data_IF_639083965475
#
_entry.id   IF_639083965475
#
_cell.length_a   1.000
_cell.length_b   1.000
_cell.length_c   1.000
_cell.angle_alpha   90.00
_cell.angle_beta   90.00
_cell.angle_gamma   90.00
#
_symmetry.space_group_name_H-M   'P 1'
#
loop_
_entity.id
_entity.type
_entity.pdbx_description
1 polymer ?
#
# COMPACT_ATOMS: atom_id res chain seq x y z
N UNK A 1 2.08 22.29 -19.45
CA UNK A 1 2.94 21.58 -19.41
C UNK A 1 2.95 21.12 -17.80
N UNK A 2 2.09 20.50 -17.87
CA UNK A 2 2.32 19.33 -16.48
C UNK A 2 3.78 18.71 -15.92
N UNK A 3 3.94 18.98 -14.50
CA UNK A 3 5.28 18.60 -14.14
C UNK A 3 5.31 17.12 -13.66
N UNK A 4 5.98 16.06 -14.69
CA UNK A 4 5.69 15.14 -14.07
C UNK A 4 5.64 14.08 -13.07
N UNK A 5 6.71 14.93 -11.69
CA UNK A 5 6.30 14.76 -10.17
C UNK A 5 5.20 14.93 -10.14
N UNK A 6 4.02 15.28 -10.42
CA UNK A 6 2.64 15.37 -10.21
C UNK A 6 1.67 14.70 -10.85
N UNK A 7 2.69 13.59 -11.60
CA UNK A 7 1.73 12.00 -12.50
C UNK A 7 1.47 11.78 -11.13
N UNK A 8 0.54 10.46 -10.60
CA UNK A 8 0.80 9.72 -9.78
C UNK A 8 1.24 8.12 -10.93
N UNK A 9 2.39 7.72 -10.41
CA UNK A 9 2.97 6.31 -10.55
C UNK A 9 3.74 6.96 -12.25
N UNK A 10 4.17 7.66 -12.11
CA UNK A 10 4.86 8.15 -13.48
C UNK A 10 6.32 7.76 -13.27
N UNK A 11 6.57 6.76 -14.15
CA UNK A 11 7.34 5.92 -14.42
C UNK A 11 8.77 6.70 -15.46
N UNK A 12 8.66 7.98 -15.84
CA UNK A 12 9.38 8.75 -16.45
C UNK A 12 11.06 9.02 -15.52
N UNK A 13 10.68 8.72 -14.22
CA UNK A 13 11.89 8.68 -13.59
C UNK A 13 12.62 7.56 -13.35
N UNK A 14 11.93 6.45 -13.61
CA UNK A 14 12.59 4.92 -13.33
C UNK A 14 11.29 4.13 -13.50
N UNK A 15 11.21 3.33 -13.14
CA UNK A 15 10.40 1.77 -13.15
C UNK A 15 9.56 1.99 -12.18
N UNK A 16 8.42 2.11 -12.02
CA UNK A 16 7.06 1.50 -11.11
C UNK A 16 6.41 0.60 -11.13
N UNK A 17 6.62 -0.16 -10.57
CA UNK A 17 5.37 -1.21 -10.38
C UNK A 17 4.06 -1.31 -10.75
N UNK A 18 3.19 -1.29 -11.42
CA UNK A 18 1.94 -1.00 -11.57
C UNK A 18 0.90 -2.46 -11.35
N UNK A 19 1.18 -3.33 -11.85
CA UNK A 19 0.59 -4.74 -12.21
C UNK A 19 2.14 -5.58 -12.33
N UNK A 20 1.39 -7.05 -12.12
CA UNK A 20 2.37 -8.11 -11.63
C UNK A 20 2.04 -9.45 -12.50
N UNK A 21 2.48 -9.95 -13.36
CA UNK A 21 2.55 -11.38 -14.01
C UNK A 21 1.94 -12.32 -12.95
N UNK A 22 0.66 -12.61 -13.45
CA UNK A 22 -0.32 -13.45 -12.74
C UNK A 22 -0.31 -15.05 -12.95
N UNK A 23 -0.13 -16.20 -12.08
CA UNK A 23 -0.12 -17.35 -12.66
C UNK A 23 -1.96 -17.53 -13.18
N UNK A 24 -2.52 -16.63 -12.47
CA UNK A 24 -4.54 -17.40 -12.88
C UNK A 24 -4.90 -15.57 -12.51
N UNK A 25 -6.27 -15.85 -12.55
CA UNK A 25 -7.31 -14.64 -11.50
C UNK A 25 -6.54 -14.02 -10.53
N UNK A 26 -5.49 -13.60 -10.37
CA UNK A 26 -5.14 -13.32 -9.42
C UNK A 26 -4.46 -11.43 -9.12
N UNK A 27 -4.49 -10.86 -8.01
CA UNK A 27 -4.40 -9.61 -7.68
C UNK A 27 -3.92 -9.37 -6.67
N UNK A 28 -3.06 -8.04 -6.72
CA UNK A 28 -2.36 -7.87 -5.55
C UNK A 28 -2.72 -6.39 -4.38
N UNK A 29 -3.53 -7.38 -3.77
CA UNK A 29 -4.42 -6.18 -2.25
C UNK A 29 -3.34 -5.67 -1.61
N UNK A 30 -3.38 -4.18 -1.92
CA UNK A 30 -2.34 -3.45 -1.23
C UNK A 30 -3.02 -2.53 -0.03
N UNK A 31 -2.90 -2.15 1.48
CA UNK A 31 -3.13 -1.33 2.05
C UNK A 31 -1.91 -0.32 2.65
N UNK A 32 -2.26 0.86 2.22
CA UNK A 32 -1.46 2.09 2.70
C UNK A 32 -2.09 3.11 3.88
N UNK A 33 -0.85 3.45 4.41
CA UNK A 33 -1.11 4.48 5.75
C UNK A 33 -1.41 3.42 7.37
N UNK A 34 -1.16 2.66 7.00
CA UNK A 34 -0.88 1.45 8.74
C UNK A 34 0.20 1.80 9.33
N UNK A 35 0.38 0.77 10.50
CA UNK A 35 -0.99 0.52 11.72
C UNK A 35 -1.43 1.76 12.06
N UNK A 36 -2.58 1.24 12.40
CA UNK A 36 -3.60 1.99 13.26
C UNK A 36 -4.94 1.52 13.99
N UNK A 37 -4.46 1.82 15.30
CA UNK A 37 -5.57 1.48 16.63
C UNK A 37 -6.72 1.32 16.45
N UNK A 38 -7.39 1.83 15.23
CA UNK A 38 -8.41 1.73 14.70
C UNK A 38 -9.47 0.67 13.48
N UNK A 39 -8.55 0.12 12.95
CA UNK A 39 -8.58 -0.29 11.98
C UNK A 39 -8.01 -1.23 11.18
N UNK A 40 -6.40 -1.70 11.77
CA UNK A 40 -5.98 -2.82 11.40
C UNK A 40 -6.54 -3.92 12.23
N UNK A 41 -6.61 -4.09 13.39
CA UNK A 41 -7.41 -5.40 14.19
C UNK A 41 -8.47 -5.63 13.05
N UNK A 42 -9.63 -4.86 12.74
CA UNK A 42 -10.77 -5.22 12.39
C UNK A 42 -10.39 -5.77 10.61
N UNK A 43 -9.33 -5.06 10.01
CA UNK A 43 -9.47 -5.27 8.97
C UNK A 43 -8.46 -6.48 8.70
N UNK A 44 -7.25 -7.01 9.46
CA UNK A 44 -7.05 -8.52 10.20
C UNK A 44 -7.81 -9.63 9.84
N UNK A 45 -9.34 -9.27 10.69
CA UNK A 45 -10.05 -10.21 11.12
C UNK A 45 -10.84 -10.34 9.50
N UNK A 46 -10.68 -9.55 8.81
CA UNK A 46 -11.60 -9.17 7.50
C UNK A 46 -10.88 -10.23 6.50
N UNK A 47 -9.35 -10.01 6.44
CA UNK A 47 -8.94 -10.64 5.55
C UNK A 47 -8.59 -12.21 6.22
N UNK A 48 -8.70 -12.48 7.35
CA UNK A 48 -8.52 -14.40 7.84
C UNK A 48 -10.02 -15.01 7.44
N UNK A 49 -11.26 -14.30 7.73
CA UNK A 49 -13.09 -14.59 7.15
C UNK A 49 -12.70 -15.13 5.72
N UNK A 50 -11.92 -14.17 4.77
CA UNK A 50 -11.88 -14.46 3.25
C UNK A 50 -10.72 -15.44 3.24
N UNK A 51 -9.94 -15.69 3.39
CA UNK A 51 -8.04 -16.35 3.43
C UNK A 51 -7.82 -15.34 2.33
N UNK A 52 -7.66 -14.06 2.74
CA UNK A 52 -7.35 -13.20 1.97
C UNK A 52 -5.64 -12.59 2.32
N UNK A 53 -4.78 -12.73 1.46
CA UNK A 53 -3.32 -12.39 1.80
C UNK A 53 -3.88 -10.68 1.18
N UNK A 54 -2.27 -9.73 1.83
CA UNK A 54 -2.40 -8.45 1.29
C UNK A 54 -0.95 -7.93 1.98
N UNK A 55 -0.58 -6.93 1.23
CA UNK A 55 0.70 -5.79 1.35
C UNK A 55 0.28 -5.04 2.28
N UNK A 56 0.78 -4.60 3.20
CA UNK A 56 0.73 -3.33 4.15
C UNK A 56 2.10 -2.02 3.77
N UNK A 57 1.75 -1.28 3.31
CA UNK A 57 2.56 -0.21 3.27
C UNK A 57 2.48 0.37 4.22
N UNK A 58 3.34 0.79 5.38
CA UNK A 58 3.38 0.89 6.42
C UNK A 58 3.86 2.40 6.82
N UNK A 59 3.83 3.22 7.34
CA UNK A 59 4.05 4.49 7.54
C UNK A 59 5.13 4.36 9.39
N UNK A 60 6.70 4.50 9.14
CA UNK A 60 6.70 4.09 10.25
C UNK A 60 6.88 4.60 11.78
N UNK A 61 6.47 6.20 11.43
CA UNK A 61 5.88 6.66 12.64
C UNK A 61 4.55 5.93 13.28
N UNK A 62 3.95 5.33 12.88
CA UNK A 62 2.89 4.49 13.11
C UNK A 62 3.29 3.34 13.44
N UNK A 63 4.23 2.64 12.69
CA UNK A 63 4.86 1.68 13.35
C UNK A 63 5.77 1.95 14.67
N UNK A 64 6.36 2.83 14.71
CA UNK A 64 6.83 3.37 16.06
C UNK A 64 5.91 3.46 17.34
N UNK A 65 5.32 3.86 17.04
CA UNK A 65 3.45 4.24 17.93
C UNK A 65 2.88 2.90 18.38
N UNK A 66 2.59 1.93 17.50
CA UNK A 66 1.76 0.83 17.78
C UNK A 66 2.19 -0.07 17.01
N UNK A 67 3.95 -0.63 17.59
CA UNK A 67 4.45 -1.65 17.28
C UNK A 67 3.70 -3.01 17.38
N UNK A 68 3.22 -3.59 18.34
CA UNK A 68 2.46 -4.60 18.20
C UNK A 68 1.42 -4.77 17.50
N UNK A 69 1.02 -3.55 16.49
CA UNK A 69 -0.03 -3.58 15.57
C UNK A 69 1.14 -4.02 14.10
N UNK A 70 2.21 -4.11 14.04
CA UNK A 70 2.92 -4.17 12.54
C UNK A 70 3.40 -5.80 13.02
N UNK A 71 3.42 -6.23 14.28
CA UNK A 71 3.60 -7.53 14.91
C UNK A 71 2.29 -8.34 14.50
N UNK A 72 1.19 -7.84 14.65
CA UNK A 72 0.08 -8.45 14.41
C UNK A 72 -0.24 -9.04 12.88
N UNK A 73 -0.08 -7.61 12.10
CA UNK A 73 0.13 -7.52 10.82
C UNK A 73 1.47 -9.29 10.01
N UNK A 74 2.36 -8.86 10.62
CA UNK A 74 3.18 -10.11 10.19
C UNK A 74 2.88 -11.50 10.66
N UNK A 75 2.29 -11.63 11.41
CA UNK A 75 2.25 -12.77 11.90
C UNK A 75 1.09 -13.63 11.43
N UNK A 76 -0.30 -12.40 11.10
CA UNK A 76 -1.37 -12.54 10.23
C UNK A 76 -1.00 -13.60 9.05
N UNK A 77 0.42 -13.17 8.38
CA UNK A 77 0.93 -13.78 7.42
C UNK A 77 0.74 -12.65 6.09
N UNK A 78 0.67 -11.56 6.37
CA UNK A 78 1.03 -10.35 5.61
C UNK A 78 2.15 -9.36 5.78
N UNK A 79 2.75 -8.89 4.22
CA UNK A 79 3.31 -8.05 3.80
C UNK A 79 3.80 -6.93 4.45
N UNK A 80 4.88 -6.63 5.42
CA UNK A 80 4.96 -5.17 6.04
C UNK A 80 6.13 -4.72 4.37
N UNK A 81 5.54 -3.97 4.05
CA UNK A 81 6.42 -2.73 3.24
C UNK A 81 6.77 -1.24 3.73
N UNK A 82 7.69 -0.46 2.89
CA UNK A 82 8.04 0.69 3.29
C UNK A 82 7.12 1.92 2.89
N UNK A 83 6.47 2.71 3.86
CA UNK A 83 5.57 4.17 3.51
C UNK A 83 6.49 5.25 3.66
N UNK A 84 7.42 5.62 3.90
CA UNK A 84 8.52 6.39 4.63
C UNK A 84 7.91 6.54 5.67
N UNK A 85 8.73 7.26 6.29
CA UNK A 85 8.84 7.41 8.03
C UNK A 85 7.63 8.06 8.48
N UNK A 86 7.45 9.55 7.67
CA UNK A 86 6.73 10.51 8.05
C UNK A 86 5.39 11.13 7.41
N UNK A 87 5.41 9.76 6.17
CA UNK A 87 4.33 10.34 5.29
C UNK A 87 3.62 11.89 5.09
N UNK A 88 4.94 12.75 4.42
CA UNK A 88 4.47 13.92 4.33
C UNK A 88 4.00 14.32 2.89
N UNK A 89 2.77 13.62 2.00
CA UNK A 89 2.13 13.56 1.42
C UNK A 89 1.96 15.07 0.74
N UNK A 90 1.73 16.39 0.77
CA UNK A 90 1.84 17.14 0.41
C UNK A 90 3.21 17.44 -0.42
N UNK A 91 4.08 17.40 0.52
CA UNK A 91 5.66 17.99 -0.18
C UNK A 91 6.90 16.77 -0.24
N UNK A 92 5.87 15.57 -0.22
CA UNK A 92 7.53 14.23 -0.78
C UNK A 92 7.69 14.26 -1.69
N UNK A 93 7.11 14.80 -2.91
CA UNK A 93 7.45 14.63 -4.17
C UNK A 93 8.34 15.91 -4.62
N UNK A 94 8.59 16.54 -4.07
CA UNK A 94 9.56 17.73 -4.01
C UNK A 94 10.67 17.58 -2.86
N UNK A 95 10.76 15.89 -2.42
CA UNK A 95 12.00 15.76 -1.38
C UNK A 95 13.51 15.59 -2.35
N UNK A 96 14.33 15.90 -1.63
CA UNK A 96 15.95 15.57 -1.59
C UNK A 96 16.13 14.16 -1.48
N UNK A 97 17.43 14.18 -2.06
CA UNK A 97 17.64 12.37 -2.09
C UNK A 97 18.20 11.95 -0.79
N UNK A 98 18.82 13.06 0.20
CA UNK A 98 18.75 12.92 1.59
C UNK A 98 18.07 12.96 2.68
N UNK A 99 16.99 13.83 2.48
CA UNK A 99 15.51 13.28 2.89
C UNK A 99 14.52 12.27 2.25
N UNK A 100 14.65 11.64 1.34
CA UNK A 100 14.58 10.58 0.79
C UNK A 100 14.62 9.06 1.41
N UNK A 101 16.37 9.40 1.76
CA UNK A 101 17.17 8.50 1.99
C UNK A 101 16.82 7.69 3.49
N UNK A 102 17.00 9.05 4.15
CA UNK A 102 16.44 8.94 5.84
C UNK A 102 14.82 8.57 6.04
N UNK A 103 13.84 9.09 5.43
CA UNK A 103 12.87 8.51 5.60
C UNK A 103 12.58 7.20 5.10
N UNK A 104 13.09 6.97 4.10
CA UNK A 104 13.26 5.41 3.53
C UNK A 104 14.02 4.54 4.54
N UNK A 105 15.30 4.77 5.04
CA UNK A 105 15.82 3.67 6.25
C UNK A 105 15.15 3.66 7.57
N UNK A 106 14.68 5.05 8.27
CA UNK A 106 14.01 4.44 9.37
C UNK A 106 12.92 3.93 9.19
N UNK A 107 11.74 3.72 8.57
CA UNK A 107 11.01 2.97 8.12
C UNK A 107 11.35 1.44 8.21
N UNK A 108 12.23 1.41 7.60
CA UNK A 108 13.02 0.04 6.80
C UNK A 108 13.17 -0.93 8.41
N UNK A 109 14.22 -0.24 8.65
CA UNK A 109 14.76 -0.48 10.48
C UNK A 109 13.51 -0.53 11.26
N UNK A 110 11.89 0.10 11.28
CA UNK A 110 10.96 -0.12 12.28
C UNK A 110 9.98 -1.41 11.51
N UNK A 111 10.16 -1.71 10.33
CA UNK A 111 9.63 -2.85 9.71
C UNK A 111 10.38 -4.12 9.92
N UNK A 112 11.68 -3.90 9.76
CA UNK A 112 13.08 -4.86 10.37
C UNK A 112 12.35 -5.27 12.01
N UNK A 113 12.72 -4.53 12.51
CA UNK A 113 12.59 -4.57 13.63
C UNK A 113 11.00 -5.49 14.11
N UNK A 114 10.16 -4.83 13.35
CA UNK A 114 8.67 -5.63 14.12
C UNK A 114 8.78 -7.12 13.16
N UNK A 115 8.59 -7.17 12.17
CA UNK A 115 9.02 -8.41 11.36
C UNK A 115 10.03 -9.53 11.32
N UNK A 116 11.58 -9.09 11.85
CA UNK A 116 12.45 -9.51 11.66
C UNK A 116 12.94 -9.87 10.21
N UNK A 117 12.32 -9.00 9.03
CA UNK A 117 12.68 -8.73 7.57
C UNK A 117 12.54 -7.39 7.27
N UNK A 118 13.64 -6.93 6.41
CA UNK A 118 13.72 -6.08 5.45
C UNK A 118 12.78 -6.10 4.71
N UNK A 119 11.87 -4.80 4.36
CA UNK A 119 11.25 -4.53 3.26
C UNK A 119 11.82 -4.30 1.50
N UNK A 120 11.20 -5.11 1.31
CA UNK A 120 11.54 -5.41 -0.59
C UNK A 120 11.20 -4.39 -1.71
N UNK A 121 9.91 -3.71 -1.36
CA UNK A 121 8.91 -2.96 -1.96
C UNK A 121 8.91 -0.91 -0.97
N UNK A 122 8.49 -0.46 -1.95
CA UNK A 122 8.48 1.44 -1.62
C UNK A 122 7.23 1.87 -2.13
N UNK A 123 6.60 2.22 -1.83
CA UNK A 123 5.22 3.08 -2.25
C UNK A 123 5.45 4.29 -2.01
N UNK A 124 5.47 5.50 -2.65
CA UNK A 124 5.72 6.98 -2.41
C UNK A 124 4.22 7.32 -1.98
N UNK A 125 4.25 8.23 -1.13
CA UNK A 125 2.81 9.49 -0.34
C UNK A 125 2.19 10.20 -1.59
N UNK A 126 1.36 9.51 -1.93
CA UNK A 126 0.13 9.81 -2.67
C UNK A 126 0.10 9.27 -4.22
N UNK A 127 1.41 8.49 -4.03
CA UNK A 127 1.88 7.83 -5.71
C UNK A 127 2.58 8.83 -6.18
N UNK A 128 3.53 10.19 -5.58
CA UNK A 128 4.13 10.93 -6.67
C UNK A 128 5.61 11.25 -5.90
N UNK A 129 6.23 11.37 -7.34
CA UNK A 129 7.74 10.85 -7.03
C UNK A 129 8.67 11.59 -7.81
N UNK A 130 9.90 12.41 -7.79
CA UNK A 130 10.58 12.84 -8.79
C UNK A 130 12.50 11.95 -8.49
N UNK A 131 12.80 12.32 -9.69
CA UNK A 131 14.24 11.56 -9.89
C UNK A 131 14.98 11.52 -8.76
N UNK A 132 15.05 11.93 -7.64
CA UNK A 132 16.00 11.49 -6.93
C UNK A 132 15.18 10.79 -5.56
N UNK A 133 13.98 10.89 -5.91
CA UNK A 133 13.36 10.11 -4.45
C UNK A 133 13.34 8.56 -5.44
N UNK A 134 13.28 8.23 -6.58
CA UNK A 134 13.69 7.23 -7.44
C UNK A 134 14.96 6.43 -7.21
N UNK A 135 16.23 7.46 -7.46
CA UNK A 135 17.42 7.15 -6.86
C UNK A 135 17.56 7.16 -5.60
N UNK A 136 17.02 7.56 -4.65
CA UNK A 136 17.32 7.05 -3.17
C UNK A 136 16.18 5.57 -2.55
N UNK A 137 15.34 4.61 -3.74
CA UNK A 137 14.78 3.42 -3.62
C UNK A 137 15.27 2.69 -4.24
N UNK A 138 16.34 3.08 -5.37
CA UNK A 138 17.05 2.10 -6.11
C UNK A 138 18.36 2.05 -5.11
N UNK A 139 18.58 3.53 -4.58
CA UNK A 139 20.15 2.83 -3.42
C UNK A 139 20.07 2.31 -2.31
N UNK A 140 18.47 1.85 -2.20
CA UNK A 140 18.27 1.19 -0.71
C UNK A 140 17.71 -0.29 -1.43
N UNK A 141 17.62 -0.42 -2.27
CA UNK A 141 17.41 -1.98 -3.28
C UNK A 141 15.95 -2.63 -2.90
N UNK A 142 15.39 -1.44 -3.25
CA UNK A 142 13.90 -0.84 -2.95
C UNK A 142 13.42 -1.42 -4.58
N UNK A 143 12.13 -2.10 -4.58
CA UNK A 143 11.07 -2.28 -6.07
C UNK A 143 9.90 -1.17 -5.67
N UNK A 144 9.98 -0.20 -6.49
CA UNK A 144 9.03 1.58 -6.47
C UNK A 144 7.40 0.32 -7.25
N UNK A 145 6.32 0.61 -5.85
CA UNK A 145 5.67 -0.10 -6.41
C UNK A 145 3.90 0.74 -6.59
N UNK A 146 3.49 1.42 -7.25
CA UNK A 146 2.18 1.77 -7.46
C UNK A 146 1.39 0.69 -7.44
N UNK A 147 0.03 1.31 -8.47
CA UNK A 147 -1.06 0.88 -8.16
C UNK A 147 -1.76 0.76 -9.82
N UNK A 148 -2.70 0.03 -10.03
CA UNK A 148 -3.61 0.15 -11.48
C UNK A 148 -5.11 -0.29 -11.19
N UNK A 149 -5.86 -0.42 -10.00
CA UNK A 149 -6.51 -0.22 -9.41
C UNK A 149 -7.13 0.19 -8.00
N UNK A 150 -7.79 1.73 -8.21
CA UNK A 150 -8.12 2.40 -7.22
C UNK A 150 -9.17 2.88 -7.03
N UNK A 151 -10.26 2.77 -5.88
CA UNK A 151 -11.61 3.54 -5.52
C UNK A 151 -11.48 5.48 -4.95
N UNK A 152 -10.17 5.89 -4.83
CA UNK A 152 -9.48 6.77 -4.16
C UNK A 152 -10.46 6.99 -3.06
N UNK A 153 -10.43 6.12 -2.15
CA UNK A 153 -10.87 6.01 -0.86
C UNK A 153 -9.56 6.89 -0.27
N UNK A 154 -8.69 7.67 -0.37
CA UNK A 154 -7.71 8.10 0.51
C UNK A 154 -8.66 9.46 0.40
N UNK A 155 -10.08 9.89 0.11
CA UNK A 155 -10.21 10.86 0.16
C UNK A 155 -12.08 10.90 0.35
N UNK A 156 -12.81 11.10 1.38
CA UNK A 156 -14.32 10.93 1.34
C UNK A 156 -15.27 10.47 0.20
N UNK A 157 -15.17 9.24 0.50
CA UNK A 157 -16.30 8.86 -0.68
C UNK A 157 -17.53 7.83 -0.06
N UNK A 158 -18.34 7.70 -0.67
CA UNK A 158 -19.17 6.31 -0.92
C UNK A 158 -18.81 5.11 -0.94
N UNK A 159 -18.57 3.91 0.25
CA UNK A 159 -17.93 2.89 0.28
C UNK A 159 -17.99 1.95 -1.11
N UNK A 160 -19.61 2.10 -1.64
CA UNK A 160 -20.39 1.39 -2.76
C UNK A 160 -19.39 2.17 -3.71
N UNK A 161 -19.51 3.14 -4.16
CA UNK A 161 -18.74 3.74 -5.61
C UNK A 161 -17.60 3.59 -4.74
N UNK A 162 -16.25 3.52 -4.05
CA UNK A 162 -15.15 2.95 -3.89
C UNK A 162 -14.64 1.87 -4.59
N UNK A 163 -15.42 0.72 -4.18
CA UNK A 163 -15.94 -0.51 -4.76
C UNK A 163 -15.96 -0.90 -6.44
N UNK A 164 -16.95 0.10 -6.65
CA UNK A 164 -17.88 -0.20 -8.11
C UNK A 164 -16.65 0.36 -9.04
N UNK A 165 -15.75 1.13 -8.30
CA UNK A 165 -14.70 1.75 -9.58
C UNK A 165 -13.70 0.65 -9.11
N UNK A 166 -12.96 0.32 -7.91
CA UNK A 166 -11.87 -0.60 -7.90
C UNK A 166 -12.56 -2.10 -9.18
N UNK A 167 -13.67 -2.49 -8.65
CA UNK A 167 -14.14 -4.09 -9.89
C UNK A 167 -14.09 -3.10 -11.37
N UNK A 168 -14.46 -1.99 -11.60
CA UNK A 168 -14.25 -1.47 -13.19
C UNK A 168 -12.93 -1.24 -13.49
N UNK A 169 -11.90 -1.49 -12.80
CA UNK A 169 -10.17 -1.55 -13.42
C UNK A 169 -9.33 -3.32 -12.80
N UNK A 170 -9.90 -3.60 -12.47
CA UNK A 170 -9.37 -5.01 -11.67
C UNK A 170 -9.63 -5.88 -12.58
N UNK A 171 -8.08 -6.60 -13.09
CA UNK A 171 -8.34 -7.18 -14.32
C UNK A 171 -6.55 -8.37 -13.26
N UNK A 172 -6.45 -9.67 -13.98
CA UNK A 172 -5.28 -10.45 -13.68
C UNK A 172 -3.91 -9.43 -13.39
N UNK A 173 -3.11 -10.02 -12.63
CA UNK A 173 -2.03 -8.59 -12.54
C UNK A 173 -2.31 -7.04 -11.71
N UNK A 174 -3.50 -7.02 -11.39
CA UNK A 174 -3.80 -5.48 -11.03
C UNK A 174 -3.27 -5.76 -9.79
N UNK A 175 -2.59 -4.18 -9.09
CA UNK A 175 -2.07 -4.10 -7.90
C UNK A 175 -3.97 -3.18 -7.36
N UNK A 176 -4.40 -3.46 -6.15
CA UNK A 176 -5.57 -2.55 -5.40
C UNK A 176 -4.71 -1.88 -4.83
N UNK A 177 -5.00 -0.80 -4.90
CA UNK A 177 -5.04 0.14 -3.56
C UNK A 177 -5.98 0.51 -2.71
N UNK A 178 -6.04 0.24 -1.64
CA UNK A 178 -6.73 0.69 -0.12
C UNK A 178 -5.94 1.88 0.51
N UNK A 179 -6.57 2.09 1.34
CA UNK A 179 -5.74 2.79 3.07
C UNK A 179 -6.69 2.50 4.41
N UNK A 180 -5.98 2.27 5.04
CA UNK A 180 -6.00 2.04 6.69
C UNK A 180 -6.93 3.26 7.06
N UNK A 181 -5.72 4.46 6.86
CA UNK A 181 -6.23 5.35 7.92
C UNK A 181 -7.42 5.91 7.76
N UNK A 182 -8.00 6.42 9.02
CA UNK A 182 -9.30 7.21 9.11
C UNK A 182 -9.36 8.54 8.21
N UNK A 183 -10.71 8.60 7.67
CA UNK A 183 -11.11 10.67 7.04
C UNK A 183 -11.45 10.92 8.23
N UNK A 184 -11.58 12.39 8.44
CA UNK A 184 -12.29 13.23 9.47
C UNK A 184 -13.94 12.63 9.24
N UNK A 185 -14.71 12.51 10.26
CA UNK A 185 -15.60 12.28 10.02
C UNK A 185 -16.08 10.40 9.63
N UNK A 186 -15.30 10.00 9.52
CA UNK A 186 -15.57 8.27 9.05
C UNK A 186 -16.16 7.47 10.03
N UNK A 187 -17.36 7.18 9.81
CA UNK A 187 -17.86 5.68 10.85
C UNK A 187 -17.11 5.07 11.46
N UNK A 188 -16.73 4.68 12.47
CA UNK A 188 -16.21 3.17 12.71
C UNK A 188 -16.86 2.06 11.89
N UNK A 189 -14.90 1.49 11.92
CA UNK A 189 -15.60 -0.05 11.14
C UNK A 189 -15.64 -0.11 9.40
N UNK A 190 -15.94 1.70 8.66
CA UNK A 190 -15.82 1.85 7.16
C UNK A 190 -14.42 1.37 6.87
N UNK A 191 -13.42 1.15 7.17
CA UNK A 191 -12.55 0.49 6.34
C UNK A 191 -12.59 -1.37 6.30
N UNK A 192 -13.00 -1.85 7.76
CA UNK A 192 -13.29 -3.05 7.15
C UNK A 192 -13.86 -3.22 6.42
N UNK A 193 -15.38 -3.13 6.85
CA UNK A 193 -16.77 -3.05 5.73
C UNK A 193 -16.46 -2.73 4.09
N UNK A 194 -15.74 -1.77 3.88
CA UNK A 194 -15.21 -1.78 2.43
C UNK A 194 -14.08 -2.65 1.89
N UNK A 195 -13.52 -3.07 2.90
CA UNK A 195 -12.49 -3.97 2.82
C UNK A 195 -13.41 -5.86 2.26
N UNK A 196 -14.55 -5.96 3.24
CA UNK A 196 -15.09 -7.15 2.72
C UNK A 196 -15.63 -7.06 1.97
N UNK A 197 -16.81 -5.88 1.59
CA UNK A 197 -17.29 -5.79 0.45
C UNK A 197 -17.03 -6.12 -0.44
N UNK A 198 -15.46 -5.63 -1.08
CA UNK A 198 -14.73 -5.71 -2.39
C UNK A 198 -13.84 -7.01 -2.39
N UNK A 199 -13.75 -7.52 -1.17
CA UNK A 199 -13.10 -9.42 -1.17
C UNK A 199 -14.02 -10.39 -1.80
N UNK A 200 -15.80 -10.04 -1.04
CA UNK A 200 -16.75 -10.61 -1.36
C UNK A 200 -16.75 -10.71 -3.22
N UNK A 201 -16.28 -8.66 -3.59
CA UNK A 201 -16.90 -8.60 -5.28
C UNK A 201 -15.88 -9.47 -5.97
N UNK A 202 -14.34 -9.67 -5.69
CA UNK A 202 -13.48 -10.34 -6.02
C UNK A 202 -13.81 -11.50 -6.05
N UNK A 203 -14.05 -12.60 -5.17
CA UNK A 203 -14.30 -14.11 -4.98
C UNK A 203 -15.57 -14.19 -5.96
N UNK A 204 -16.57 -13.45 -6.28
CA UNK A 204 -18.13 -13.52 -7.30
C UNK A 204 -17.18 -13.63 -8.83
N UNK A 205 -16.51 -12.52 -8.87
CA UNK A 205 -15.45 -12.53 -10.42
C UNK A 205 -14.51 -13.86 -10.36
N UNK A 206 -14.25 -14.54 -9.32
CA UNK A 206 -13.73 -15.70 -9.47
C UNK A 206 -11.70 -14.97 -9.09
N UNK A 207 -11.71 -13.65 -8.69
CA UNK A 207 -10.10 -13.58 -8.32
C UNK A 207 -9.73 -13.72 -7.08
N UNK A 208 -8.55 -14.40 -6.67
CA UNK A 208 -7.63 -14.33 -5.15
C UNK A 208 -6.35 -13.55 -4.83
N UNK A 209 -6.79 -13.29 -3.83
CA UNK A 209 -5.55 -12.16 -3.63
C UNK A 209 -4.12 -12.72 -3.23
N UNK A 210 -3.55 -12.37 -3.83
CA UNK A 210 -1.91 -12.89 -3.61
C UNK A 210 -0.97 -11.64 -2.92
N UNK A 211 0.51 -11.82 -2.25
CA UNK A 211 1.36 -11.25 -2.51
C UNK A 211 2.71 -11.93 -3.19
N UNK A 212 2.64 -10.87 -4.51
CA UNK A 212 3.75 -11.77 -5.82
C UNK A 212 5.13 -11.76 -5.34
N UNK A 213 5.59 -12.67 -5.69
CA UNK A 213 6.95 -12.90 -5.50
C UNK A 213 7.77 -11.78 -6.70
N UNK A 214 9.60 -11.77 -5.63
CA UNK A 214 9.77 -10.50 -6.83
C UNK A 214 10.03 -10.52 -8.13
N UNK A 215 10.30 -12.62 -8.45
CA UNK A 215 10.15 -12.85 -10.05
C UNK A 215 9.42 -12.09 -10.48
N UNK A 216 8.13 -11.73 -10.29
CA UNK A 216 6.60 -11.73 -11.44
C UNK A 216 6.28 -9.80 -11.31
N UNK A 217 7.02 -9.18 -10.47
CA UNK A 217 7.17 -7.93 -10.38
C UNK A 217 7.90 -6.89 -11.26
#
# INVERSE_FOLDING_TARGET
MLIPSLLRNCSLYGQVVTRFAPEDRQVWLTIDDGPTPENTLEMLDVLSRHDALATFFCIGQQIAKHPELAIAIHSSGHSLQNHTYSHSAGTFWATTRSRASSEISECSRLIQNASGLSPIQFRAPAGLANPLLHRAVEDAGLSFVGWSASGFDGVPRDPKAVIQRIMHSVKPGAIILLHESSLKNMRPGTRARTLESLLKGLHEEGYTTTIPSLNLI
#
